data_IF_670489671409
#
_entry.id   IF_670489671409
#
_cell.length_a   1.000
_cell.length_b   1.000
_cell.length_c   1.000
_cell.angle_alpha   90.00
_cell.angle_beta   90.00
_cell.angle_gamma   90.00
#
_symmetry.space_group_name_H-M   'P 1'
#
loop_
_entity.id
_entity.type
_entity.pdbx_description
1 polymer ?
#
# COMPACT_ATOMS: atom_id res chain seq x y z
N UNK A 1 6.62 39.57 -13.40
CA UNK A 1 5.50 39.36 -12.12
C UNK A 1 4.57 38.40 -12.54
N UNK A 2 3.21 38.81 -13.38
CA UNK A 2 2.32 38.52 -14.07
C UNK A 2 2.93 36.83 -14.85
N UNK A 3 3.89 36.61 -15.50
CA UNK A 3 4.37 35.49 -16.28
C UNK A 3 4.98 34.95 -15.20
N UNK A 4 5.46 35.21 -14.51
CA UNK A 4 6.51 34.14 -13.25
C UNK A 4 5.09 33.36 -12.25
N UNK A 5 4.15 33.89 -12.02
CA UNK A 5 2.68 33.74 -11.27
C UNK A 5 2.39 32.29 -12.24
N UNK A 6 1.88 32.40 -13.51
CA UNK A 6 1.50 31.58 -14.61
C UNK A 6 2.38 30.71 -14.51
N UNK A 7 3.48 30.84 -14.50
CA UNK A 7 4.54 29.51 -15.13
C UNK A 7 4.32 28.57 -13.68
N UNK A 8 4.66 29.39 -12.35
CA UNK A 8 4.28 28.48 -11.14
C UNK A 8 3.15 27.78 -10.90
N UNK A 9 2.11 28.52 -11.33
CA UNK A 9 0.91 27.72 -11.26
C UNK A 9 0.77 26.54 -12.30
N UNK A 10 0.92 26.96 -13.33
CA UNK A 10 1.03 25.71 -14.47
C UNK A 10 2.10 24.44 -14.04
N UNK A 11 2.98 24.62 -13.55
CA UNK A 11 4.23 23.71 -12.72
C UNK A 11 3.25 23.39 -11.49
N UNK A 12 2.67 23.86 -10.61
CA UNK A 12 1.53 23.04 -9.50
C UNK A 12 0.51 22.35 -9.75
N UNK A 13 -0.18 22.56 -11.06
CA UNK A 13 -1.35 21.67 -11.67
C UNK A 13 -0.73 20.51 -12.10
N UNK A 14 0.33 20.55 -12.51
CA UNK A 14 1.16 19.21 -13.22
C UNK A 14 1.36 18.33 -12.41
N UNK A 15 2.10 19.13 -11.52
CA UNK A 15 2.71 18.23 -10.52
C UNK A 15 1.18 17.51 -9.27
N UNK A 16 0.34 17.95 -9.02
CA UNK A 16 -1.04 17.46 -8.80
C UNK A 16 -1.33 16.55 -8.92
N UNK A 17 -1.11 15.51 -10.16
CA UNK A 17 -1.26 14.11 -10.71
C UNK A 17 -0.55 13.56 -10.08
N UNK A 18 -0.96 12.67 -9.65
CA UNK A 18 -0.07 11.41 -8.89
C UNK A 18 0.90 11.16 -10.52
N UNK A 19 2.29 10.63 -10.37
CA UNK A 19 2.64 10.07 -10.88
C UNK A 19 2.81 8.24 -11.30
N UNK A 20 2.48 8.04 -12.62
CA UNK A 20 2.30 6.83 -12.81
C UNK A 20 3.17 5.46 -11.87
N UNK A 21 4.19 5.86 -11.17
CA UNK A 21 4.83 4.89 -10.28
C UNK A 21 4.10 4.87 -9.12
N UNK A 22 3.19 5.96 -8.28
CA UNK A 22 2.33 5.84 -7.59
C UNK A 22 1.18 5.07 -7.64
N UNK A 23 0.50 5.23 -8.86
CA UNK A 23 -0.43 4.33 -9.41
C UNK A 23 -0.48 3.31 -9.50
N UNK A 24 0.83 2.56 -10.16
CA UNK A 24 0.86 1.36 -10.58
C UNK A 24 1.55 0.78 -8.80
N UNK A 25 2.12 1.60 -7.67
CA UNK A 25 2.77 1.06 -6.26
C UNK A 25 1.33 0.69 -5.63
N UNK A 26 -0.20 1.75 -5.73
CA UNK A 26 -0.94 1.48 -5.11
C UNK A 26 -1.50 0.16 -5.22
N UNK A 27 -1.96 0.30 -7.27
CA UNK A 27 -2.52 -1.08 -7.55
C UNK A 27 -1.38 -2.68 -7.32
N UNK A 28 -0.65 -2.65 -7.43
CA UNK A 28 0.49 -4.00 -6.70
C UNK A 28 -0.10 -3.88 -4.81
N UNK A 29 0.06 -2.72 -3.95
CA UNK A 29 0.01 -3.04 -3.09
C UNK A 29 -1.39 -3.44 -2.55
N UNK A 30 -2.71 -2.69 -3.17
CA UNK A 30 -3.97 -3.45 -3.32
C UNK A 30 -4.28 -5.27 -3.59
N UNK A 31 -3.60 -5.14 -4.68
CA UNK A 31 -3.52 -6.89 -5.29
C UNK A 31 -2.61 -7.77 -3.86
N UNK A 32 -1.21 -6.94 -3.13
CA UNK A 32 -1.14 -7.64 -2.53
C UNK A 32 -1.52 -8.02 -1.42
N UNK A 33 -2.71 -6.68 -0.51
CA UNK A 33 -3.35 -7.04 0.49
C UNK A 33 -4.82 -7.36 0.16
N UNK A 34 -5.18 -7.78 -0.99
CA UNK A 34 -6.44 -8.53 -1.40
C UNK A 34 -5.84 -10.69 -1.33
N UNK A 35 -4.48 -10.82 -1.78
CA UNK A 35 -3.81 -12.18 -1.70
C UNK A 35 -3.30 -12.68 0.10
N UNK A 36 -3.05 -11.48 0.54
CA UNK A 36 -2.47 -11.42 2.15
C UNK A 36 -3.96 -12.15 3.06
N UNK A 37 -4.72 -10.83 2.45
CA UNK A 37 -5.98 -11.20 3.32
C UNK A 37 -6.88 -12.74 2.84
N UNK A 38 -6.91 -13.21 1.68
CA UNK A 38 -7.02 -14.41 0.80
C UNK A 38 -6.55 -15.56 2.04
N UNK A 39 -5.51 -15.31 2.06
CA UNK A 39 -4.77 -16.35 3.03
C UNK A 39 -4.90 -16.26 4.20
N UNK A 40 -5.05 -15.35 4.99
CA UNK A 40 -6.36 -15.26 6.34
C UNK A 40 -7.31 -15.84 6.59
N UNK A 41 -8.16 -15.78 5.20
CA UNK A 41 -9.62 -16.26 5.36
C UNK A 41 -9.52 -17.73 5.26
N UNK A 42 -8.61 -17.79 4.18
CA UNK A 42 -8.41 -19.58 3.73
C UNK A 42 -8.03 -20.35 5.03
N UNK A 43 -7.42 -19.49 6.21
CA UNK A 43 -7.32 -20.39 7.61
C UNK A 43 -7.77 -20.08 8.25
N UNK A 44 -9.17 -19.40 8.24
CA UNK A 44 -9.89 -19.15 9.75
C UNK A 44 -10.88 -20.10 9.33
N UNK A 45 -10.63 -21.53 10.42
CA UNK A 45 -11.10 -22.47 11.05
C UNK A 45 -10.47 -23.27 10.66
N UNK A 46 -8.96 -23.33 10.40
CA UNK A 46 -7.95 -24.51 10.74
C UNK A 46 -7.37 -24.00 12.30
N UNK A 47 -7.01 -24.72 13.00
CA UNK A 47 -6.89 -24.67 14.85
C UNK A 47 -5.04 -25.23 14.40
N UNK A 48 -4.08 -24.80 15.01
CA UNK A 48 -2.76 -24.83 14.71
C UNK A 48 -2.83 -25.37 16.20
N UNK A 49 -1.45 -26.55 16.31
CA UNK A 49 -0.51 -27.20 17.75
C UNK A 49 0.00 -25.74 18.70
N UNK A 50 0.79 -25.24 17.83
CA UNK A 50 1.39 -24.27 18.21
C UNK A 50 0.17 -22.81 18.55
N UNK A 51 -0.19 -22.70 20.24
CA UNK A 51 -1.08 -20.97 20.43
C UNK A 51 -0.90 -20.28 19.67
N UNK A 52 0.24 -19.64 19.42
CA UNK A 52 0.36 -18.51 18.84
C UNK A 52 -0.18 -17.94 17.18
N UNK A 53 -0.53 -19.37 16.85
CA UNK A 53 -0.60 -19.30 15.28
C UNK A 53 -1.99 -19.09 15.03
N UNK A 54 -2.69 -19.66 15.96
CA UNK A 54 -4.13 -19.17 15.75
C UNK A 54 -4.40 -17.83 15.38
N UNK A 55 -3.68 -16.91 15.95
CA UNK A 55 -4.04 -15.70 15.88
C UNK A 55 -3.84 -14.75 14.52
N UNK A 56 -2.53 -15.47 13.42
CA UNK A 56 -2.10 -15.61 12.66
C UNK A 56 -2.89 -14.99 11.39
N UNK A 57 -4.27 -16.00 10.85
CA UNK A 57 -5.26 -15.79 9.90
C UNK A 57 -5.79 -14.66 10.40
N UNK A 58 -6.67 -14.45 11.84
CA UNK A 58 -7.24 -12.96 11.70
C UNK A 58 -6.35 -11.59 11.58
N UNK A 59 -5.18 -11.84 12.11
CA UNK A 59 -4.26 -10.69 11.37
C UNK A 59 -3.84 -10.29 9.94
N UNK A 60 -3.67 -11.54 9.36
CA UNK A 60 -3.55 -11.66 8.15
C UNK A 60 -4.86 -10.81 7.33
N UNK A 61 -5.81 -11.39 8.04
CA UNK A 61 -7.24 -10.88 7.36
C UNK A 61 -7.30 -9.63 7.50
N UNK A 62 -7.28 -8.68 8.90
CA UNK A 62 -7.11 -7.48 9.46
C UNK A 62 -5.96 -6.38 8.34
N UNK A 63 -4.21 -7.74 8.04
CA UNK A 63 -3.28 -6.68 7.18
C UNK A 63 -3.72 -6.48 5.85
N UNK A 64 -5.15 -7.67 5.66
CA UNK A 64 -5.25 -7.74 3.81
C UNK A 64 -6.23 -6.31 3.52
N UNK A 65 -7.46 -6.13 4.73
CA UNK A 65 -7.86 -5.32 4.80
C UNK A 65 -7.55 -3.90 4.77
N UNK A 66 -6.60 -3.89 5.41
CA UNK A 66 -6.03 -2.02 5.83
C UNK A 66 -4.95 -2.31 4.84
N UNK A 67 -4.18 -3.20 3.99
CA UNK A 67 -3.76 -2.60 2.81
C UNK A 67 -4.38 -2.59 1.43
N UNK A 68 -5.75 -2.64 1.40
CA UNK A 68 -6.90 -2.44 0.31
C UNK A 68 -7.26 -1.21 0.64
N UNK A 69 -7.96 -0.70 1.67
CA UNK A 69 -8.01 0.57 2.49
C UNK A 69 -7.00 1.94 2.05
N UNK A 70 -5.67 1.30 2.26
CA UNK A 70 -4.31 2.29 2.13
C UNK A 70 -3.97 2.18 0.64
N UNK A 71 -3.59 1.34 0.17
CA UNK A 71 -3.88 1.20 -1.81
C UNK A 71 -5.13 2.53 -2.00
N UNK A 72 -6.15 2.37 -1.97
CA UNK A 72 -7.09 3.49 -2.61
C UNK A 72 -6.67 4.34 -1.83
N UNK A 73 -6.75 4.88 -0.59
CA UNK A 73 -5.98 6.58 -0.48
C UNK A 73 -4.74 6.84 -0.50
N UNK A 74 -3.28 6.13 -1.00
CA UNK A 74 -2.68 6.03 -1.79
C UNK A 74 -2.97 6.43 -3.16
N UNK A 75 -3.84 5.83 -4.00
CA UNK A 75 -4.31 6.26 -5.15
C UNK A 75 -4.81 7.70 -5.07
N UNK A 76 -5.07 8.35 -4.37
CA UNK A 76 -6.10 9.37 -4.01
C UNK A 76 -4.67 10.31 -3.28
N UNK A 77 -3.43 9.86 -3.30
CA UNK A 77 -2.14 10.60 -3.22
C UNK A 77 -2.45 11.64 -1.93
N UNK A 78 -3.25 10.78 -0.94
CA UNK A 78 -2.92 11.57 0.79
C UNK A 78 -1.65 11.10 1.35
N UNK A 79 -0.71 12.13 1.85
CA UNK A 79 0.29 11.82 2.25
C UNK A 79 0.62 11.13 3.34
N UNK A 80 -0.36 10.76 4.24
CA UNK A 80 -0.19 10.05 5.44
C UNK A 80 -0.66 8.69 5.16
N UNK A 81 -0.86 8.27 3.39
CA UNK A 81 -1.29 6.79 3.01
C UNK A 81 -0.24 6.36 2.69
N UNK A 82 0.88 7.22 2.17
CA UNK A 82 2.10 7.04 1.15
C UNK A 82 2.89 6.38 2.41
N UNK A 83 2.92 6.98 3.77
CA UNK A 83 3.82 6.51 4.48
C UNK A 83 3.24 5.52 5.09
N UNK A 84 1.94 5.40 5.59
CA UNK A 84 1.37 4.12 6.24
C UNK A 84 1.36 2.77 4.72
N UNK A 85 1.05 3.01 3.38
CA UNK A 85 1.45 1.84 2.39
C UNK A 85 2.71 1.23 2.34
N UNK A 86 3.95 2.41 3.27
CA UNK A 86 5.02 1.92 3.05
C UNK A 86 5.47 0.98 4.44
N UNK A 87 5.10 1.23 5.79
CA UNK A 87 5.15 0.84 6.47
C UNK A 87 4.48 -0.67 6.62
N UNK A 88 3.09 -0.92 6.37
CA UNK A 88 2.19 -1.76 6.02
C UNK A 88 2.44 -2.56 5.12
N UNK A 89 3.16 -2.23 3.90
CA UNK A 89 3.71 -3.31 3.20
C UNK A 89 5.16 -3.76 3.33
N UNK A 90 5.68 -2.70 4.10
CA UNK A 90 6.81 -4.21 4.74
C UNK A 90 6.84 -5.36 5.90
N UNK A 91 5.57 -5.02 6.40
CA UNK A 91 4.84 -5.89 7.55
C UNK A 91 4.49 -6.41 6.78
N UNK A 92 3.59 -6.75 5.77
CA UNK A 92 3.13 -7.66 5.10
C UNK A 92 4.17 -8.50 4.54
N UNK A 93 5.33 -8.39 4.02
CA UNK A 93 6.04 -8.64 3.45
C UNK A 93 7.21 -9.78 4.13
N UNK A 94 7.27 -9.07 5.30
CA UNK A 94 7.71 -9.98 6.68
C UNK A 94 7.03 -10.82 7.30
N UNK A 95 5.83 -10.41 7.60
CA UNK A 95 4.81 -11.36 8.01
C UNK A 95 4.55 -12.52 6.82
N UNK A 96 4.38 -12.42 5.92
CA UNK A 96 4.31 -13.42 4.82
C UNK A 96 5.35 -14.45 4.43
N UNK A 97 6.68 -13.63 4.63
CA UNK A 97 8.00 -14.36 4.16
C UNK A 97 8.19 -15.61 5.63
N UNK A 98 7.89 -15.03 6.80
CA UNK A 98 7.75 -15.46 8.15
C UNK A 98 6.88 -16.41 8.26
N UNK A 99 5.42 -16.50 7.46
CA UNK A 99 4.34 -17.67 7.74
C UNK A 99 4.75 -18.79 6.40
N UNK A 100 5.42 -18.06 5.40
CA UNK A 100 6.04 -19.17 4.52
C UNK A 100 6.90 -20.70 4.89
N UNK A 101 7.39 -20.12 5.94
CA UNK A 101 8.30 -20.63 6.50
C UNK A 101 7.89 -21.68 7.19
N UNK A 102 7.34 -20.88 8.41
CA UNK A 102 6.29 -21.49 8.85
C UNK A 102 5.57 -22.79 8.48
N UNK A 103 5.14 -22.71 6.99
CA UNK A 103 3.95 -23.32 6.73
C UNK A 103 4.37 -24.43 5.49
N UNK A 104 6.24 -24.23 4.84
CA UNK A 104 6.30 -25.37 4.23
C UNK A 104 6.91 -26.44 4.82
N UNK A 105 6.50 -27.07 5.83
CA UNK A 105 6.75 -28.29 6.05
C UNK A 105 5.55 -29.10 6.46
N UNK A 106 4.45 -27.95 6.60
CA UNK A 106 3.04 -28.51 7.01
C UNK A 106 1.35 -27.91 6.05
N UNK A 107 1.81 -27.30 5.37
CA UNK A 107 0.47 -26.85 4.43
C UNK A 107 1.33 -26.00 3.21
N UNK A 108 1.22 -26.83 2.21
CA UNK A 108 1.26 -25.91 0.60
C UNK A 108 0.49 -25.27 -0.02
N UNK A 109 0.49 -23.88 0.22
CA UNK A 109 -0.75 -22.92 0.20
C UNK A 109 0.06 -22.30 -1.06
N UNK A 110 -0.99 -22.30 -2.30
CA UNK A 110 -0.18 -22.05 -4.13
C UNK A 110 -0.88 -20.44 -3.27
N UNK A 111 -1.64 -19.64 -2.88
CA UNK A 111 -1.97 -18.34 -2.68
C UNK A 111 -0.63 -18.19 -1.59
N UNK A 112 0.07 -18.50 -0.97
CA UNK A 112 1.23 -17.92 -0.10
C UNK A 112 2.23 -18.19 -0.94
N UNK A 113 2.31 -18.66 -1.95
CA UNK A 113 3.56 -18.72 -2.98
C UNK A 113 3.53 -17.58 -3.84
N UNK A 114 2.24 -17.13 -4.25
CA UNK A 114 1.88 -15.63 -5.06
C UNK A 114 2.18 -14.51 -3.82
N UNK A 115 1.46 -14.60 -2.65
CA UNK A 115 1.52 -13.46 -1.80
C UNK A 115 2.52 -12.93 -1.52
N UNK A 116 3.83 -14.16 -0.82
CA UNK A 116 4.81 -13.62 -0.97
C UNK A 116 5.82 -12.34 -1.80
N UNK A 117 5.88 -12.75 -2.93
CA UNK A 117 6.95 -11.84 -3.81
C UNK A 117 6.20 -10.61 -4.36
N UNK A 118 5.14 -10.85 -3.98
CA UNK A 118 3.88 -9.57 -4.30
C UNK A 118 3.63 -9.01 -3.12
N UNK A 119 3.92 -9.36 -2.02
CA UNK A 119 3.79 -8.57 -0.77
C UNK A 119 5.53 -7.83 -0.83
N UNK A 120 6.28 -8.79 -1.35
CA UNK A 120 7.73 -8.30 -1.07
C UNK A 120 7.79 -6.66 -2.44
N UNK A 121 7.27 -7.02 -3.14
CA UNK A 121 7.31 -5.77 -4.61
C UNK A 121 6.63 -5.20 -3.97
N UNK A 122 5.52 -5.31 -3.28
CA UNK A 122 4.41 -4.07 -3.14
C UNK A 122 5.35 -3.26 -2.05
N UNK A 123 6.51 -3.63 -1.32
CA UNK A 123 7.05 -3.01 -0.11
C UNK A 123 7.92 -2.41 -0.51
N UNK A 124 8.52 -2.78 -1.76
CA UNK A 124 9.37 -2.34 -2.40
C UNK A 124 9.04 -0.66 -2.88
N UNK A 125 7.96 -1.15 -3.68
CA UNK A 125 7.33 -0.03 -4.80
C UNK A 125 6.80 1.00 -3.91
N UNK A 126 6.15 0.71 -2.63
CA UNK A 126 5.49 2.04 -1.50
C UNK A 126 6.54 2.63 -1.06
N UNK A 127 7.88 2.21 -0.44
CA UNK A 127 8.98 2.91 -0.32
C UNK A 127 9.50 4.13 -1.57
N UNK A 128 9.63 3.51 -2.40
CA UNK A 128 9.77 4.37 -3.98
C UNK A 128 8.59 5.31 -3.74
N UNK A 129 7.46 5.25 -4.04
CA UNK A 129 6.34 6.10 -3.83
C UNK A 129 6.49 6.89 -3.49
N UNK A 130 6.89 7.00 -1.64
CA UNK A 130 6.83 7.66 -0.77
C UNK A 130 7.33 9.16 -1.33
N UNK A 131 8.10 9.19 -1.92
CA UNK A 131 9.14 10.80 -2.22
C UNK A 131 8.35 11.22 -3.52
N UNK A 132 7.62 10.29 -4.10
CA UNK A 132 6.59 11.39 -4.74
C UNK A 132 5.37 11.42 -4.57
N UNK A 133 4.74 10.73 -3.43
CA UNK A 133 3.21 11.17 -2.91
C UNK A 133 3.20 12.13 -1.87
N UNK A 134 3.95 12.26 -1.19
CA UNK A 134 4.56 13.72 -0.58
C UNK A 134 4.50 15.14 -1.11
N UNK A 135 5.16 14.88 -2.63
CA UNK A 135 5.49 16.02 -3.42
C UNK A 135 4.10 16.27 -4.08
N UNK A 136 3.13 15.34 -4.27
CA UNK A 136 1.98 16.06 -5.10
C UNK A 136 0.81 16.19 -4.16
N UNK A 137 1.41 15.68 -2.62
CA UNK A 137 0.08 15.94 -1.83
C UNK A 137 0.81 17.33 -0.80
N UNK A 138 2.11 17.83 -1.17
CA UNK A 138 2.25 19.40 -0.93
C UNK A 138 2.15 20.64 -1.92
N UNK A 139 1.85 19.82 -3.65
CA UNK A 139 1.68 20.51 -5.28
C UNK A 139 -0.22 20.77 -4.65
N UNK A 140 -0.85 19.92 -4.16
CA UNK A 140 -2.17 20.06 -3.57
C UNK A 140 -2.74 20.96 -3.04
N UNK A 141 -1.90 20.73 -1.95
CA UNK A 141 -2.39 21.78 -0.52
C UNK A 141 -1.69 23.23 -0.96
N UNK A 142 -0.68 23.42 -1.96
CA UNK A 142 -0.52 24.73 -2.02
C UNK A 142 -1.45 25.72 -3.28
N UNK A 143 -2.05 24.80 -4.26
CA UNK A 143 -3.11 25.18 -4.74
C UNK A 143 -4.24 25.81 -4.32
N UNK A 144 -4.68 24.44 -3.02
CA UNK A 144 -5.51 24.48 -1.91
C UNK A 144 -5.61 25.91 -1.60
N UNK A 145 -4.38 26.03 -0.94
CA UNK A 145 -4.12 27.46 -0.16
C UNK A 145 -4.55 29.02 -1.22
N UNK A 146 -4.29 28.63 -2.50
CA UNK A 146 -4.68 29.55 -3.66
C UNK A 146 -6.64 29.72 -3.69
N UNK A 147 -6.62 29.13 -3.45
CA UNK A 147 -8.44 28.45 -3.59
C UNK A 147 -8.97 27.72 -4.29
N UNK A 148 -7.87 27.41 -5.51
CA UNK A 148 -8.39 26.45 -5.88
C UNK A 148 -7.99 24.75 -5.69
N UNK A 149 -9.43 24.48 -5.01
CA UNK A 149 -10.16 23.33 -4.89
C UNK A 149 -9.95 22.25 -5.68
N UNK A 150 -9.20 21.60 -6.26
CA UNK A 150 -9.49 20.23 -6.69
C UNK A 150 -10.28 18.98 -6.68
N UNK A 151 -11.17 19.35 -6.16
CA UNK A 151 -12.48 18.43 -5.21
C UNK A 151 -11.78 17.09 -5.30
N UNK A 152 -10.61 16.67 -4.50
CA UNK A 152 -9.64 15.67 -4.45
C UNK A 152 -9.94 14.91 -2.77
#
# INVERSE_FOLDING_TARGET
MRSDEERTMDADIQAAEPPIVVKLAAAVHGMAGLFVGLVGLQLLGVTFRAGWANFVPPFLCVLGLTGIFLAAMQYRARGWAGIGSAILGVVAAVTMLGWLFYTLTSVLSCIVYVAVPLSGLAAILNLIAVGPILKTAQARQRLSDRGMNLGL
#
